data_IF_677094938530
#
_entry.id   IF_677094938530
#
_cell.length_a   1.000
_cell.length_b   1.000
_cell.length_c   1.000
_cell.angle_alpha   90.00
_cell.angle_beta   90.00
_cell.angle_gamma   90.00
#
_symmetry.space_group_name_H-M   'P 1'
#
loop_
_entity.id
_entity.type
_entity.pdbx_description
1 polymer ?
#
# COMPACT_ATOMS: atom_id res chain seq x y z
N UNK A 1 -18.55 5.44 3.56
CA UNK A 1 -18.33 4.23 3.31
C UNK A 1 -17.97 4.01 1.69
N UNK A 2 -18.93 4.48 0.89
CA UNK A 2 -18.81 4.38 -0.45
C UNK A 2 -19.72 5.66 -1.14
N UNK A 3 -20.00 5.08 -2.66
CA UNK A 3 -20.89 6.11 -2.87
C UNK A 3 -22.04 6.22 -2.77
N UNK A 4 -22.93 5.04 -2.24
CA UNK A 4 -24.05 4.44 -1.70
C UNK A 4 -23.60 4.06 -0.54
N UNK A 5 -24.88 3.97 0.30
CA UNK A 5 -25.45 2.99 1.73
C UNK A 5 -24.98 4.52 2.76
N UNK A 6 -25.13 3.93 4.37
CA UNK A 6 -24.80 4.52 5.22
C UNK A 6 -23.92 6.07 5.32
N UNK A 7 -24.31 6.90 5.71
CA UNK A 7 -23.80 8.06 6.06
C UNK A 7 -24.13 9.24 7.02
N UNK A 8 -23.45 10.21 7.59
CA UNK A 8 -23.87 10.89 8.28
C UNK A 8 -23.03 12.19 8.52
N UNK A 9 -22.65 13.23 9.58
CA UNK A 9 -21.81 13.99 9.61
C UNK A 9 -21.03 13.76 10.75
N UNK A 10 -19.89 13.69 10.97
CA UNK A 10 -19.09 13.22 11.83
C UNK A 10 -17.93 14.30 12.84
N UNK A 11 -17.68 14.02 14.10
CA UNK A 11 -17.07 14.22 14.69
C UNK A 11 -15.63 13.61 14.83
N UNK A 12 -13.97 14.51 14.47
CA UNK A 12 -13.12 13.82 14.79
C UNK A 12 -12.25 14.53 15.63
N UNK A 13 -11.40 13.24 16.18
CA UNK A 13 -10.75 13.66 17.48
C UNK A 13 -8.98 13.81 16.93
N UNK A 14 -8.43 14.92 17.26
CA UNK A 14 -6.91 14.75 17.03
C UNK A 14 -6.07 14.95 17.91
N UNK A 15 -4.64 14.37 17.85
CA UNK A 15 -3.51 14.59 18.22
C UNK A 15 -2.43 15.44 18.20
N UNK A 16 -1.97 16.65 18.77
CA UNK A 16 -1.11 17.09 18.35
C UNK A 16 0.46 16.92 18.75
N UNK A 17 1.41 16.37 17.87
CA UNK A 17 2.66 15.63 17.96
C UNK A 17 3.44 16.79 18.34
N UNK A 18 3.11 17.73 18.27
CA UNK A 18 4.37 19.15 18.70
C UNK A 18 4.83 19.76 17.44
N UNK A 19 4.75 21.40 17.62
CA UNK A 19 5.44 21.97 16.88
C UNK A 19 6.59 21.72 16.73
N UNK A 20 7.46 21.39 17.74
CA UNK A 20 8.78 20.99 17.54
C UNK A 20 9.15 19.96 16.67
N UNK A 21 8.51 19.23 16.56
CA UNK A 21 8.39 17.85 15.43
C UNK A 21 8.71 18.27 14.10
N UNK A 22 7.05 19.49 14.34
CA UNK A 22 6.42 19.43 12.77
C UNK A 22 5.74 21.03 13.03
N UNK A 23 6.34 21.40 11.38
CA UNK A 23 6.17 22.93 11.36
C UNK A 23 5.83 23.48 10.41
N UNK A 24 5.78 22.81 9.20
CA UNK A 24 5.31 22.95 7.68
C UNK A 24 4.26 23.72 7.61
N UNK A 25 3.73 24.24 6.46
CA UNK A 25 2.67 24.51 6.10
C UNK A 25 1.74 23.85 5.70
N UNK A 26 1.72 22.53 6.12
CA UNK A 26 0.93 21.53 5.97
C UNK A 26 0.15 20.73 7.43
N UNK A 27 1.35 21.19 7.91
CA UNK A 27 0.84 20.99 9.78
C UNK A 27 -0.25 22.06 10.21
N UNK A 28 -1.38 22.00 10.02
CA UNK A 28 -2.36 22.99 10.19
C UNK A 28 -3.51 21.43 9.91
N UNK A 29 -4.63 22.26 11.56
CA UNK A 29 -5.57 21.09 12.00
C UNK A 29 -6.38 20.85 10.78
N UNK A 30 -6.74 19.69 10.30
CA UNK A 30 -7.35 18.91 8.91
C UNK A 30 -6.39 19.30 7.30
N UNK A 31 -5.17 19.32 7.77
CA UNK A 31 -4.02 19.47 6.87
C UNK A 31 -3.06 17.93 6.37
N UNK A 32 -2.44 18.08 5.54
CA UNK A 32 -1.94 16.38 5.19
C UNK A 32 -0.44 16.51 5.80
N UNK A 33 -0.31 17.40 6.88
CA UNK A 33 1.20 17.00 8.17
C UNK A 33 0.67 16.33 9.16
N UNK A 34 2.09 15.83 9.48
CA UNK A 34 1.86 15.05 10.51
C UNK A 34 1.35 15.27 11.96
N UNK A 35 1.83 16.55 12.30
CA UNK A 35 1.69 17.37 13.50
C UNK A 35 0.04 16.96 14.07
N UNK A 36 -0.88 17.46 13.25
CA UNK A 36 -2.23 17.16 13.77
C UNK A 36 -2.73 15.91 12.86
N UNK A 37 -2.41 14.76 14.29
CA UNK A 37 -2.97 13.47 13.87
C UNK A 37 -3.86 13.04 14.06
N UNK A 38 -5.04 12.81 12.84
CA UNK A 38 -6.17 12.02 13.36
C UNK A 38 -6.38 11.05 13.83
N UNK A 39 -7.16 10.87 15.37
CA UNK A 39 -7.00 9.32 16.02
C UNK A 39 -8.26 8.77 15.40
N UNK A 40 -9.45 9.42 15.84
CA UNK A 40 -10.46 9.12 16.34
C UNK A 40 -12.07 9.59 15.38
N UNK A 41 -12.24 9.19 14.40
CA UNK A 41 -13.80 9.50 13.81
C UNK A 41 -15.27 8.86 14.58
N UNK A 42 -15.72 9.50 14.75
CA UNK A 42 -17.07 9.56 15.49
C UNK A 42 -18.11 9.60 14.50
N UNK A 43 -18.88 8.89 13.69
CA UNK A 43 -19.70 9.47 12.66
C UNK A 43 -21.39 8.86 13.03
N UNK A 44 -21.82 10.20 13.20
CA UNK A 44 -23.28 10.52 13.35
C UNK A 44 -24.12 9.93 12.66
N UNK A 45 -24.39 8.57 12.43
CA UNK A 45 -24.88 7.83 11.33
C UNK A 45 -26.46 8.30 11.13
N UNK A 46 -26.69 8.92 9.75
CA UNK A 46 -28.27 9.46 9.74
C UNK A 46 -28.67 9.89 8.74
N UNK A 47 -28.25 9.19 7.34
CA UNK A 47 -28.49 8.84 6.36
C UNK A 47 -28.00 7.80 5.49
N UNK A 48 -29.13 7.34 4.37
CA UNK A 48 -28.58 6.35 3.74
C UNK A 48 -28.21 6.88 1.96
N UNK A 49 -27.38 7.04 1.81
CA UNK A 49 -26.91 7.46 0.32
C UNK A 49 -27.63 6.32 -0.81
N UNK A 50 -28.12 6.91 -1.79
CA UNK A 50 -28.65 5.83 -3.34
C UNK A 50 -27.59 6.13 -4.16
N UNK A 51 -27.83 5.27 -4.78
CA UNK A 51 -26.91 5.84 -6.29
C UNK A 51 -27.61 7.14 -7.52
N UNK A 52 -28.54 7.51 -6.64
CA UNK A 52 -28.79 8.84 -7.44
C UNK A 52 -27.75 10.13 -7.19
N UNK A 53 -27.26 9.90 -5.57
CA UNK A 53 -26.55 10.42 -4.35
C UNK A 53 -27.52 11.34 -3.30
N UNK A 54 -29.01 10.74 -3.65
CA UNK A 54 -30.28 11.30 -2.77
C UNK A 54 -29.96 10.47 -1.10
N UNK A 55 -29.98 11.78 -0.05
CA UNK A 55 -29.86 11.44 1.30
C UNK A 55 -31.65 10.67 1.85
N UNK A 56 -31.55 9.26 2.16
CA UNK A 56 -33.00 9.38 2.77
C UNK A 56 -32.18 9.07 4.49
N UNK A 57 -33.55 9.62 4.90
CA UNK A 57 -33.34 9.48 6.82
C UNK A 57 -33.19 7.72 7.21
N UNK A 58 -32.45 7.43 8.02
CA UNK A 58 -32.44 6.36 8.42
C UNK A 58 -33.50 6.14 9.70
N UNK A 59 -34.07 4.76 9.38
CA UNK A 59 -35.16 4.34 10.77
C UNK A 59 -34.76 4.72 12.31
N UNK A 60 -33.59 4.67 12.04
CA UNK A 60 -33.07 4.84 13.49
C UNK A 60 -31.59 5.68 13.32
N UNK A 61 -31.25 6.57 14.09
CA UNK A 61 -29.57 7.27 14.38
C UNK A 61 -28.93 6.47 14.98
N UNK A 62 -27.67 6.23 14.40
CA UNK A 62 -26.86 5.63 15.18
C UNK A 62 -25.30 5.88 15.25
N UNK A 63 -24.70 5.10 15.80
CA UNK A 63 -23.36 6.04 16.01
C UNK A 63 -22.33 4.30 15.21
N UNK A 64 -21.25 5.13 14.50
CA UNK A 64 -20.69 4.35 14.01
C UNK A 64 -18.95 5.20 14.05
N UNK A 65 -18.14 4.46 14.69
CA UNK A 65 -16.50 5.32 15.15
C UNK A 65 -15.70 4.01 14.47
N UNK A 66 -14.65 4.71 14.22
CA UNK A 66 -13.43 4.34 13.84
C UNK A 66 -12.13 4.74 14.32
N UNK A 67 -10.84 4.16 14.96
CA UNK A 67 -10.10 4.66 15.98
C UNK A 67 -8.58 4.12 15.12
N UNK A 68 -7.78 4.68 14.81
CA UNK A 68 -5.96 3.79 14.14
C UNK A 68 -5.70 3.21 15.07
N UNK A 69 -5.89 1.91 15.34
CA UNK A 69 -4.56 1.15 16.16
C UNK A 69 -2.89 1.64 16.13
N UNK A 70 -2.82 1.62 15.20
CA UNK A 70 -1.53 2.24 14.94
C UNK A 70 -1.04 3.41 15.50
N UNK A 71 -2.04 4.14 15.06
CA UNK A 71 -1.60 5.71 15.45
C UNK A 71 -1.82 5.68 16.80
N UNK A 72 -2.73 5.24 18.14
CA UNK A 72 -3.01 5.05 19.09
C UNK A 72 -1.93 4.42 19.43
N UNK A 73 -1.21 3.22 19.73
CA UNK A 73 0.32 2.52 19.85
C UNK A 73 0.87 3.11 19.49
N UNK A 74 1.81 3.95 18.59
CA UNK A 74 2.62 5.16 18.34
C UNK A 74 2.48 6.32 19.18
N UNK A 75 1.50 7.20 19.47
CA UNK A 75 1.36 7.91 20.72
C UNK A 75 1.71 7.07 21.91
N UNK A 76 1.38 6.41 22.30
CA UNK A 76 1.22 5.41 23.71
C UNK A 76 2.52 5.39 24.02
N UNK A 77 4.06 5.01 22.66
CA UNK A 77 4.57 4.69 22.99
C UNK A 77 5.86 5.96 22.92
N UNK A 78 5.23 7.16 22.86
CA UNK A 78 5.76 8.36 22.33
C UNK A 78 6.93 8.35 21.16
N UNK A 79 6.12 7.36 20.16
CA UNK A 79 7.02 7.65 18.90
C UNK A 79 6.44 8.60 17.77
N UNK A 80 6.78 9.12 17.07
CA UNK A 80 6.08 10.19 16.12
C UNK A 80 5.21 9.15 14.54
N UNK A 81 6.01 8.49 14.37
CA UNK A 81 5.62 7.37 13.22
C UNK A 81 4.76 5.94 13.91
N UNK A 82 3.97 5.53 13.10
CA UNK A 82 2.96 4.31 12.94
C UNK A 82 4.48 2.85 12.95
N UNK A 83 4.99 3.44 12.23
CA UNK A 83 5.90 2.70 11.60
C UNK A 83 7.55 2.59 12.90
N UNK A 84 7.62 2.72 13.92
CA UNK A 84 8.52 3.00 14.91
C UNK A 84 7.83 2.23 16.19
N UNK A 85 6.56 1.97 16.04
CA UNK A 85 5.46 1.02 17.51
C UNK A 85 6.43 0.12 17.17
N UNK A 86 5.53 -0.76 18.11
CA UNK A 86 6.03 -2.03 18.36
C UNK A 86 5.26 -3.02 17.26
N UNK A 87 4.56 -2.53 16.80
CA UNK A 87 3.97 -3.37 16.01
C UNK A 87 3.98 -3.44 14.42
N UNK A 88 5.28 -2.59 14.24
CA UNK A 88 5.64 -2.52 12.98
C UNK A 88 7.10 -2.79 13.01
N UNK A 89 7.62 -2.40 13.86
CA UNK A 89 9.45 -2.49 14.00
C UNK A 89 9.97 -4.12 14.08
N UNK A 90 9.18 -5.25 14.46
CA UNK A 90 9.53 -6.49 14.31
C UNK A 90 9.54 -6.64 12.55
N UNK A 91 9.04 -6.31 12.19
CA UNK A 91 9.00 -6.52 10.73
C UNK A 91 9.91 -5.75 10.17
N UNK A 92 10.24 -4.58 10.05
CA UNK A 92 11.22 -3.79 9.87
C UNK A 92 12.89 -4.31 10.43
N UNK A 93 13.00 -4.81 11.67
CA UNK A 93 14.24 -5.60 11.91
C UNK A 93 14.57 -6.59 11.32
N UNK A 94 13.77 -7.62 10.67
CA UNK A 94 13.49 -8.64 10.29
C UNK A 94 13.87 -9.00 8.52
N UNK A 95 13.23 -7.09 8.35
CA UNK A 95 13.88 -6.85 6.96
C UNK A 95 15.01 -6.33 6.71
N UNK A 96 15.84 -5.59 8.05
CA UNK A 96 17.08 -5.31 7.85
C UNK A 96 18.45 -6.51 8.00
N UNK A 97 17.33 -7.57 8.36
CA UNK A 97 18.80 -8.85 8.38
C UNK A 97 18.78 -9.47 7.21
N UNK A 98 17.77 -8.95 6.32
CA UNK A 98 17.35 -10.03 4.52
C UNK A 98 18.46 -8.47 3.91
N UNK A 99 17.81 -7.66 4.28
CA UNK A 99 18.79 -6.39 3.39
C UNK A 99 20.10 -6.40 3.50
N UNK A 100 20.27 -6.63 4.74
CA UNK A 100 21.93 -6.35 5.39
C UNK A 100 22.05 -4.66 5.95
N UNK A 101 21.24 -4.22 5.94
CA UNK A 101 21.74 -2.89 6.15
C UNK A 101 20.80 -2.25 7.50
N UNK A 102 21.22 -1.59 8.20
CA UNK A 102 19.85 -0.76 9.13
C UNK A 102 19.00 0.10 8.77
N UNK A 103 17.96 -0.15 9.06
CA UNK A 103 16.80 1.04 8.59
C UNK A 103 17.23 1.91 9.87
N UNK A 104 17.23 3.28 8.81
CA UNK A 104 17.17 4.63 9.21
C UNK A 104 16.37 5.56 8.51
N UNK A 105 15.70 5.98 9.51
CA UNK A 105 14.45 6.98 8.94
C UNK A 105 14.57 7.77 8.24
N UNK A 106 15.56 8.42 7.86
CA UNK A 106 15.96 9.71 7.50
C UNK A 106 16.68 9.52 6.30
N UNK A 107 17.02 8.12 5.71
CA UNK A 107 17.94 7.21 4.64
C UNK A 107 16.46 7.45 3.73
N UNK A 108 16.88 7.84 2.26
CA UNK A 108 16.44 7.71 1.25
C UNK A 108 15.64 6.80 1.08
N UNK A 109 16.00 5.43 0.91
CA UNK A 109 15.48 4.30 1.00
C UNK A 109 14.59 3.91 1.97
N UNK A 110 14.54 4.27 3.01
CA UNK A 110 13.65 3.96 4.39
C UNK A 110 12.25 3.80 4.05
N UNK A 111 11.67 4.54 3.05
CA UNK A 111 10.50 4.39 2.73
C UNK A 111 9.87 2.78 2.26
N UNK A 112 11.07 2.44 1.20
CA UNK A 112 11.32 1.04 1.39
C UNK A 112 10.56 -0.08 2.47
N UNK A 113 11.54 -0.08 3.39
CA UNK A 113 10.97 -0.73 4.65
C UNK A 113 9.99 -0.74 4.80
N UNK A 114 9.07 0.60 5.09
CA UNK A 114 7.97 1.14 5.51
C UNK A 114 7.17 0.07 4.75
N UNK A 115 7.00 0.87 3.26
CA UNK A 115 6.41 -0.19 1.83
C UNK A 115 6.19 -1.53 2.29
N UNK A 116 7.08 -2.38 2.59
CA UNK A 116 7.27 -3.98 2.41
C UNK A 116 6.56 -4.13 3.57
N UNK A 117 6.44 -3.63 4.56
CA UNK A 117 6.19 -4.09 6.16
C UNK A 117 4.89 -3.82 6.08
N UNK A 118 3.64 -2.76 5.45
CA UNK A 118 2.93 -2.64 5.41
C UNK A 118 2.47 -3.45 4.53
N UNK A 119 2.72 -3.55 3.24
CA UNK A 119 2.10 -4.57 2.17
C UNK A 119 2.40 -6.00 2.61
N UNK A 120 3.12 -6.66 3.52
CA UNK A 120 3.45 -7.83 3.90
C UNK A 120 2.40 -8.21 4.83
N UNK A 121 1.74 -7.26 5.49
CA UNK A 121 0.52 -7.14 6.08
C UNK A 121 -0.81 -7.62 5.23
N UNK A 122 -0.77 -6.80 4.44
CA UNK A 122 -1.95 -6.40 3.65
C UNK A 122 -2.19 -7.58 2.62
N UNK A 123 -1.01 -8.08 2.28
CA UNK A 123 -1.00 -9.16 1.33
C UNK A 123 -1.48 -10.98 2.20
N UNK A 124 -0.82 -10.55 3.26
CA UNK A 124 -0.77 -11.71 4.21
C UNK A 124 -2.40 -12.54 4.15
N UNK A 125 -2.80 -11.39 4.68
CA UNK A 125 -4.53 -10.98 5.26
C UNK A 125 -5.31 -10.97 4.28
N UNK A 126 -4.94 -11.06 2.78
CA UNK A 126 -6.02 -11.11 1.83
C UNK A 126 -5.94 -12.52 1.54
N UNK A 127 -4.69 -12.97 1.54
CA UNK A 127 -4.15 -14.44 1.13
C UNK A 127 -5.27 -15.33 2.44
N UNK A 128 -4.56 -14.94 3.36
CA UNK A 128 -5.62 -15.58 4.32
C UNK A 128 -6.89 -16.23 4.41
N UNK A 129 -7.95 -14.74 4.05
CA UNK A 129 -9.11 -14.60 3.79
C UNK A 129 -9.28 -15.12 2.72
N UNK A 130 -8.94 -15.89 1.81
CA UNK A 130 -9.56 -16.53 0.11
C UNK A 130 -9.10 -15.97 -0.59
N UNK A 131 -8.61 -14.80 -0.84
CA UNK A 131 -8.14 -13.87 -2.26
C UNK A 131 -7.15 -14.39 -3.12
N UNK A 132 -6.95 -14.84 -4.23
CA UNK A 132 -5.76 -15.33 -4.67
C UNK A 132 -5.60 -14.48 -5.71
N UNK A 133 -4.07 -14.21 -5.93
CA UNK A 133 -3.38 -13.77 -6.84
C UNK A 133 -4.12 -13.65 -8.66
N UNK A 134 -4.92 -12.85 -8.78
CA UNK A 134 -5.04 -13.23 -10.35
C UNK A 134 -5.23 -11.71 -11.31
N UNK A 135 -5.13 -11.72 -12.55
CA UNK A 135 -5.32 -10.74 -13.64
C UNK A 135 -6.39 -9.43 -13.50
N UNK A 136 -7.67 -9.98 -12.36
CA UNK A 136 -8.83 -8.92 -12.55
C UNK A 136 -9.65 -9.25 -10.50
N UNK A 137 -10.13 -7.84 -11.25
CA UNK A 137 -10.79 -7.49 -9.58
C UNK A 137 -9.94 -7.98 -8.32
N UNK A 138 -10.56 -8.22 -7.44
CA UNK A 138 -9.58 -8.44 -6.14
C UNK A 138 -8.29 -9.16 -5.73
N UNK A 139 -8.01 -10.07 -6.76
CA UNK A 139 -6.97 -10.68 -7.23
C UNK A 139 -5.75 -9.86 -7.80
N UNK A 140 -6.52 -8.81 -8.74
CA UNK A 140 -5.50 -8.11 -9.71
C UNK A 140 -5.05 -6.82 -8.28
N UNK A 141 -6.06 -6.15 -7.75
CA UNK A 141 -5.22 -5.52 -6.49
C UNK A 141 -4.25 -6.10 -5.90
N UNK A 142 -4.66 -7.17 -5.24
CA UNK A 142 -3.44 -8.19 -4.42
C UNK A 142 -2.09 -8.32 -5.17
N UNK A 143 -2.32 -8.10 -6.27
CA UNK A 143 -0.94 -8.55 -7.20
C UNK A 143 -0.41 -7.35 -7.06
N UNK A 144 -0.88 -6.42 -7.53
CA UNK A 144 0.02 -5.29 -7.37
C UNK A 144 0.53 -4.80 -6.41
N UNK A 145 -0.14 -4.60 -4.92
CA UNK A 145 0.20 -4.74 -3.88
C UNK A 145 1.81 -5.22 -3.57
N UNK A 146 1.55 -6.71 -3.62
CA UNK A 146 3.24 -7.55 -3.67
C UNK A 146 3.34 -7.35 -4.78
N UNK A 147 3.65 -6.92 -5.86
CA UNK A 147 4.91 -6.60 -6.68
C UNK A 147 5.55 -5.08 -6.79
N UNK A 148 4.31 -4.20 -5.31
CA UNK A 148 5.32 -3.07 -5.32
C UNK A 148 5.98 -3.45 -3.96
N UNK A 149 5.83 -4.47 -3.29
CA UNK A 149 6.52 -4.97 -2.36
C UNK A 149 8.01 -5.21 -2.87
N UNK A 150 7.83 -6.36 -3.92
CA UNK A 150 8.58 -6.62 -4.59
C UNK A 150 9.67 -5.60 -5.52
N UNK A 151 9.02 -4.51 -5.93
CA UNK A 151 9.66 -3.54 -6.32
C UNK A 151 10.89 -2.83 -5.10
N UNK A 152 10.26 -2.67 -4.04
CA UNK A 152 10.75 -2.17 -2.95
C UNK A 152 12.05 -2.66 -2.17
N UNK A 153 11.88 -3.94 -2.10
CA UNK A 153 12.73 -5.10 -2.20
C UNK A 153 13.96 -5.08 -2.87
N UNK A 154 13.47 -4.91 -4.29
CA UNK A 154 14.31 -5.12 -5.76
C UNK A 154 15.42 -3.31 -5.39
N UNK A 155 14.54 -2.76 -4.98
CA UNK A 155 15.42 -0.93 -4.93
C UNK A 155 16.45 -1.51 -3.04
N UNK A 156 15.87 -2.03 -2.61
CA UNK A 156 16.82 -2.30 -1.25
C UNK A 156 17.74 -3.45 -1.55
N UNK A 157 18.22 -4.46 -2.53
CA UNK A 157 19.04 -4.64 -3.52
C UNK A 157 19.23 -6.74 -3.31
N UNK A 158 17.64 -6.73 -2.80
CA UNK A 158 16.94 -8.28 -2.68
C UNK A 158 16.77 -8.40 -4.16
N UNK A 159 17.32 -9.56 -4.16
CA UNK A 159 17.34 -10.30 -5.96
C UNK A 159 16.91 -11.66 -5.94
N UNK A 160 16.55 -12.39 -4.63
CA UNK A 160 15.98 -13.65 -4.17
C UNK A 160 14.11 -13.23 -4.03
N UNK A 161 13.55 -14.25 -3.98
CA UNK A 161 12.38 -14.34 -3.11
C UNK A 161 12.65 -14.06 -1.46
N UNK A 162 11.36 -13.27 -1.01
CA UNK A 162 11.84 -12.65 0.33
C UNK A 162 10.92 -12.63 0.89
N UNK A 163 9.71 -12.05 0.34
CA UNK A 163 8.56 -11.71 1.48
C UNK A 163 7.63 -12.68 1.97
N UNK A 164 7.90 -14.45 1.54
CA UNK A 164 6.94 -15.34 2.25
C UNK A 164 8.27 -15.79 3.47
N UNK A 165 9.37 -15.06 3.18
CA UNK A 165 10.23 -15.62 4.78
C UNK A 165 9.63 -14.60 5.87
N UNK A 166 9.07 -13.22 5.46
CA UNK A 166 8.65 -12.27 6.65
C UNK A 166 7.07 -12.99 6.94
N UNK A 167 6.15 -13.69 6.53
CA UNK A 167 5.30 -14.59 6.75
C UNK A 167 5.13 -14.81 8.67
N UNK A 168 5.78 -15.47 8.51
CA UNK A 168 5.77 -15.99 9.77
C UNK A 168 6.28 -15.01 10.99
N UNK A 169 6.84 -13.87 10.76
CA UNK A 169 7.12 -12.69 11.70
C UNK A 169 5.92 -12.15 11.93
N UNK A 170 4.92 -12.37 10.64
CA UNK A 170 3.50 -11.39 10.49
C UNK A 170 2.89 -12.41 11.79
N UNK A 171 2.19 -13.63 11.84
CA UNK A 171 2.40 -14.68 11.85
C UNK A 171 1.93 -14.22 13.63
N UNK A 172 3.42 -14.41 14.64
CA UNK A 172 4.21 -14.13 15.43
C UNK A 172 3.48 -13.15 16.43
N UNK A 173 3.11 -12.06 15.68
CA UNK A 173 2.59 -10.37 15.76
C UNK A 173 1.09 -10.58 16.22
N UNK A 174 0.27 -10.99 15.13
CA UNK A 174 -0.83 -11.24 14.60
C UNK A 174 -2.10 -12.23 15.23
N UNK A 175 -1.50 -13.62 15.35
CA UNK A 175 -1.74 -14.79 15.81
C UNK A 175 -3.00 -14.29 16.39
N UNK A 176 -2.30 -13.90 17.55
CA UNK A 176 -3.31 -13.87 18.94
C UNK A 176 -4.51 -13.48 18.51
N UNK A 177 -5.11 -12.49 17.75
CA UNK A 177 -6.16 -12.29 17.27
C UNK A 177 -6.89 -12.61 16.08
N UNK A 178 -6.00 -12.95 15.45
CA UNK A 178 -6.11 -13.55 13.65
C UNK A 178 -5.30 -15.01 13.74
N UNK A 179 -6.43 -15.84 14.30
CA UNK A 179 -5.58 -17.62 14.05
C UNK A 179 -5.47 -18.12 13.24
N UNK A 180 -6.55 -17.65 12.17
CA UNK A 180 -6.37 -18.37 10.74
C UNK A 180 -5.36 -17.62 10.14
N UNK A 181 -4.93 -16.92 10.30
CA UNK A 181 -3.40 -16.78 10.10
C UNK A 181 -2.14 -18.31 10.29
N UNK A 182 -2.19 -18.34 11.48
CA UNK A 182 -1.32 -19.69 11.57
C UNK A 182 -1.96 -20.61 10.97
N UNK A 183 -3.67 -21.09 10.64
CA UNK A 183 -4.11 -21.96 9.80
C UNK A 183 -3.56 -22.40 7.98
N UNK A 184 -3.67 -20.81 7.46
CA UNK A 184 -2.99 -20.52 6.62
C UNK A 184 -1.64 -20.34 6.44
N UNK A 185 -0.76 -20.34 7.08
CA UNK A 185 0.99 -19.97 7.19
C UNK A 185 1.42 -20.61 5.32
N UNK A 186 1.63 -21.63 5.80
CA UNK A 186 1.67 -22.31 4.41
C UNK A 186 1.51 -21.88 3.31
N UNK A 187 0.03 -21.58 2.82
CA UNK A 187 -0.72 -21.72 2.01
C UNK A 187 -0.27 -20.41 1.57
N UNK A 188 -0.36 -19.09 2.64
CA UNK A 188 0.59 -17.68 2.32
C UNK A 188 1.73 -17.62 1.60
N UNK A 189 2.71 -18.69 2.11
CA UNK A 189 3.91 -18.56 2.32
C UNK A 189 4.59 -19.18 0.98
N UNK A 190 3.77 -20.46 0.19
CA UNK A 190 3.30 -20.52 -0.73
C UNK A 190 2.84 -19.56 -2.35
N UNK A 191 1.94 -19.33 -2.03
CA UNK A 191 1.27 -18.15 -2.86
C UNK A 191 2.25 -16.67 -3.18
N UNK A 192 2.82 -16.43 -2.26
CA UNK A 192 3.66 -14.76 -2.06
C UNK A 192 4.28 -15.44 -2.81
N UNK A 193 5.72 -16.26 -2.25
CA UNK A 193 6.62 -17.23 -3.33
C UNK A 193 6.71 -17.69 -4.74
N UNK A 194 5.45 -18.00 -4.63
CA UNK A 194 5.54 -18.05 -6.48
C UNK A 194 4.92 -17.12 -7.16
N UNK A 195 4.23 -15.92 -6.64
CA UNK A 195 4.09 -14.74 -7.49
C UNK A 195 5.48 -14.25 -7.78
N UNK A 196 6.06 -13.80 -6.56
CA UNK A 196 7.94 -13.19 -6.39
C UNK A 196 8.45 -13.74 -7.66
N UNK A 197 8.44 -15.08 -7.40
CA UNK A 197 9.57 -16.10 -8.75
C UNK A 197 8.89 -15.72 -9.81
N UNK A 198 7.25 -15.76 -9.96
CA UNK A 198 7.23 -15.18 -11.56
C UNK A 198 7.32 -13.55 -12.08
N UNK A 199 7.60 -12.24 -10.80
CA UNK A 199 7.65 -10.96 -11.06
C UNK A 199 9.40 -11.01 -11.22
N UNK A 200 10.40 -12.01 -10.35
CA UNK A 200 11.55 -11.69 -10.29
C UNK A 200 11.90 -12.15 -11.75
N UNK A 201 11.34 -13.07 -13.00
CA UNK A 201 11.60 -13.45 -13.86
C UNK A 201 11.59 -12.19 -14.95
N UNK A 202 10.66 -11.41 -14.74
CA UNK A 202 10.51 -10.07 -15.85
C UNK A 202 11.35 -8.49 -14.81
N UNK A 203 11.52 -8.72 -13.98
CA UNK A 203 11.27 -7.57 -13.37
C UNK A 203 12.75 -6.25 -13.38
N UNK A 204 13.74 -7.49 -13.63
CA UNK A 204 15.01 -7.15 -13.95
C UNK A 204 14.86 -6.11 -15.72
N UNK A 205 14.12 -6.78 -17.06
CA UNK A 205 13.96 -6.46 -18.08
C UNK A 205 13.08 -5.75 -18.00
N UNK A 206 12.25 -5.19 -16.95
CA UNK A 206 10.95 -4.16 -17.25
C UNK A 206 12.00 -3.36 -17.30
N UNK A 207 12.44 -2.91 -15.70
CA UNK A 207 13.57 -1.62 -15.23
C UNK A 207 14.75 -1.23 -15.96
N UNK A 208 14.52 -2.32 -17.13
CA UNK A 208 15.61 -1.94 -18.22
C UNK A 208 15.21 -0.88 -19.13
N UNK A 209 14.19 -1.49 -19.37
CA UNK A 209 13.04 -1.01 -20.75
C UNK A 209 12.41 0.67 -20.56
N UNK A 210 12.09 0.48 -19.16
CA UNK A 210 11.28 1.77 -18.37
C UNK A 210 12.71 2.84 -18.47
N UNK A 211 13.73 2.79 -18.17
CA UNK A 211 15.18 3.09 -17.32
C UNK A 211 15.46 3.48 -18.91
N UNK A 212 15.40 2.81 -20.42
CA UNK A 212 15.47 3.15 -21.50
C UNK A 212 14.65 4.12 -22.50
N UNK A 213 13.68 3.98 -21.93
CA UNK A 213 12.11 4.87 -22.24
C UNK A 213 12.58 6.39 -21.72
N UNK A 214 12.86 6.16 -20.25
CA UNK A 214 13.35 7.49 -19.51
C UNK A 214 14.35 8.66 -19.89
N UNK A 215 15.79 8.30 -20.58
CA UNK A 215 16.44 8.89 -21.42
C UNK A 215 15.54 9.19 -22.22
N UNK A 216 14.73 8.92 -23.01
CA UNK A 216 13.89 9.76 -24.14
C UNK A 216 12.95 10.11 -24.02
N UNK A 217 12.29 10.50 -22.07
CA UNK A 217 11.46 10.94 -21.57
C UNK A 217 12.18 12.34 -21.17
N UNK A 218 11.05 13.71 -21.77
CA UNK A 218 11.01 15.19 -20.94
C UNK A 218 10.07 15.00 -20.18
N UNK A 219 8.88 15.68 -20.09
CA UNK A 219 7.73 15.22 -19.24
C UNK A 219 6.83 14.57 -18.98
N UNK A 220 6.07 13.70 -19.82
CA UNK A 220 5.43 12.41 -20.09
C UNK A 220 6.31 11.58 -20.77
N UNK A 221 5.89 10.03 -19.80
CA UNK A 221 6.29 8.87 -20.05
C UNK A 221 5.59 8.30 -21.18
N UNK A 222 5.67 7.24 -22.34
CA UNK A 222 5.02 6.68 -23.37
C UNK A 222 4.30 5.84 -22.78
N UNK A 223 2.64 5.91 -23.29
CA UNK A 223 1.77 5.19 -22.53
C UNK A 223 1.95 3.64 -23.55
N UNK A 224 2.31 3.58 -24.44
CA UNK A 224 2.78 2.65 -25.26
C UNK A 224 3.97 1.81 -24.20
N UNK A 225 4.95 2.68 -24.09
CA UNK A 225 5.89 1.70 -23.02
C UNK A 225 5.10 1.36 -21.97
N UNK A 226 4.63 2.17 -21.01
CA UNK A 226 3.51 2.05 -19.99
C UNK A 226 3.10 0.50 -20.44
N UNK A 227 2.03 0.37 -21.67
CA UNK A 227 1.15 -0.74 -21.68
C UNK A 227 2.29 -2.25 -22.01
N UNK A 228 3.56 -1.99 -22.78
CA UNK A 228 4.29 -2.99 -22.95
C UNK A 228 4.65 -3.33 -21.62
N UNK A 229 5.06 -2.70 -20.41
CA UNK A 229 5.61 -2.95 -18.89
C UNK A 229 4.27 -3.72 -18.33
N UNK A 230 3.36 -3.06 -19.08
CA UNK A 230 2.02 -3.97 -18.11
C UNK A 230 1.85 -5.30 -18.93
N UNK A 231 1.77 -5.66 -19.84
CA UNK A 231 1.38 -6.73 -20.84
C UNK A 231 2.47 -7.79 -20.81
N UNK A 232 3.63 -7.25 -20.98
CA UNK A 232 5.21 -8.22 -21.28
C UNK A 232 5.80 -8.62 -19.72
N UNK A 233 6.16 -7.41 -19.10
CA UNK A 233 6.69 -7.39 -18.28
C UNK A 233 6.22 -7.90 -16.34
N UNK A 234 4.70 -7.12 -17.12
CA UNK A 234 3.74 -7.66 -15.87
C UNK A 234 3.81 -6.50 -14.31
N UNK A 235 3.87 -5.34 -15.23
CA UNK A 235 4.24 -3.88 -13.89
C UNK A 235 2.90 -4.03 -14.20
N UNK A 236 2.13 -3.71 -13.08
CA UNK A 236 0.94 -2.68 -12.42
C UNK A 236 1.27 -1.32 -13.62
N UNK A 237 0.08 -0.51 -13.91
CA UNK A 237 0.27 0.35 -14.36
C UNK A 237 0.64 1.30 -12.75
N UNK A 238 -0.27 1.42 -11.85
CA UNK A 238 0.53 2.29 -10.85
C UNK A 238 1.70 2.15 -9.94
N UNK A 239 2.36 0.64 -10.19
CA UNK A 239 4.24 1.16 -10.07
C UNK A 239 4.22 1.19 -11.14
N UNK A 240 3.96 1.79 -12.31
CA UNK A 240 5.08 2.30 -13.44
C UNK A 240 4.95 3.85 -12.81
N UNK A 241 3.65 4.34 -12.33
CA UNK A 241 2.91 5.75 -12.24
C UNK A 241 4.24 5.95 -10.44
N UNK A 242 4.33 4.94 -9.83
CA UNK A 242 5.02 5.56 -8.70
C UNK A 242 6.87 5.51 -8.63
N UNK A 243 7.22 4.77 -9.72
CA UNK A 243 8.47 4.61 -10.81
C UNK A 243 8.42 6.86 -11.39
N UNK A 244 7.59 6.91 -11.53
CA UNK A 244 7.66 8.21 -12.38
C UNK A 244 7.19 9.48 -11.67
N UNK A 245 6.60 9.06 -10.30
CA UNK A 245 6.06 10.45 -9.35
C UNK A 245 7.21 11.07 -8.34
N UNK A 246 8.36 9.95 -8.25
CA UNK A 246 9.74 9.85 -8.13
C UNK A 246 10.06 10.61 -8.66
N UNK A 247 10.39 10.92 -10.26
CA UNK A 247 10.73 11.85 -10.74
C UNK A 247 9.93 13.41 -11.58
N UNK A 248 8.94 13.72 -10.44
CA UNK A 248 8.11 14.58 -11.71
C UNK A 248 7.71 14.52 -12.99
N UNK A 249 7.50 13.06 -13.27
CA UNK A 249 7.26 12.84 -14.47
C UNK A 249 5.70 12.55 -14.96
N UNK A 250 5.17 12.79 -16.22
CA UNK A 250 3.51 12.46 -16.18
C UNK A 250 3.75 11.24 -16.92
N UNK A 251 2.71 10.50 -17.08
CA UNK A 251 2.65 9.32 -17.91
C UNK A 251 1.23 9.26 -18.91
N UNK A 252 1.47 8.97 -19.90
CA UNK A 252 0.04 9.02 -21.13
C UNK A 252 -0.71 8.03 -21.04
N UNK A 253 -1.81 8.71 -19.92
CA UNK A 253 -2.48 7.73 -19.45
C UNK A 253 -3.63 7.23 -20.83
N UNK A 254 -4.12 8.10 -21.74
CA UNK A 254 -4.67 8.46 -23.10
C UNK A 254 -4.54 7.18 -23.71
N UNK A 255 -3.34 6.91 -24.36
CA UNK A 255 -2.20 6.53 -24.89
C UNK A 255 -2.11 4.93 -24.55
N UNK A 256 -2.22 4.68 -23.30
CA UNK A 256 -2.20 3.40 -22.53
C UNK A 256 -3.27 2.73 -22.44
N UNK A 257 -4.55 3.52 -22.42
CA UNK A 257 -5.90 3.05 -22.45
C UNK A 257 -6.17 2.68 -23.79
N UNK A 258 -5.99 3.38 -24.73
CA UNK A 258 -6.02 2.79 -26.65
C UNK A 258 -5.37 1.54 -26.89
N UNK A 259 -4.16 1.58 -26.40
CA UNK A 259 -3.79 -0.21 -26.17
C UNK A 259 -4.38 -0.77 -25.26
N UNK A 260 -4.72 -0.78 -24.57
CA UNK A 260 -5.50 -1.59 -23.45
C UNK A 260 -7.02 -2.11 -24.26
N UNK A 261 -7.65 -0.39 -24.77
CA UNK A 261 -8.64 -1.18 -25.44
C UNK A 261 -8.17 -1.56 -26.55
N UNK A 262 -7.21 -1.76 -27.71
CA UNK A 262 -7.28 -2.31 -28.63
C UNK A 262 -6.83 -3.94 -28.78
N UNK A 263 -6.14 -4.34 -27.32
CA UNK A 263 -6.10 -5.68 -27.06
C UNK A 263 -6.86 -6.49 -26.82
N UNK A 264 -7.99 -5.77 -25.95
CA UNK A 264 -9.51 -6.29 -25.19
C UNK A 264 -10.34 -6.66 -26.57
N UNK A 265 -9.98 -6.25 -27.44
CA UNK A 265 -11.20 -6.02 -28.76
C UNK A 265 -10.14 -6.84 -29.62
N UNK A 266 -9.34 -8.11 -29.62
CA UNK A 266 -8.40 -8.49 -30.12
C UNK A 266 -9.00 -9.73 -29.67
#
# INVERSE_FOLDING_TARGET
>A
MGDTGPCGPCSEIFYDQGEENFNTPEDKMGGDGDRFLEIWNLVFMQFERDESGTLHPLPKPSIDTGMGLERVVAIKEGVLNNYHSSLFMPYIEALEKLVGKKYDYNDKQSASFRVIADHLRSVSFLLAQGVNFDKEGRGYVLRRIMRRAIRHGYLLGLREPFMYKLVNVLANNMSSHYGYLEDRLESIKSAMKLEEERFFDTIEAGITLFNKELENTKNIFSGEVAFKLYDTYGFPLDLTEDMLRELEIGLDKDEFEKHMTMQREQ
#
